data_IF_093566972040
#
_entry.id   IF_093566972040
#
_cell.length_a   1.000
_cell.length_b   1.000
_cell.length_c   1.000
_cell.angle_alpha   90.00
_cell.angle_beta   90.00
_cell.angle_gamma   90.00
#
_symmetry.space_group_name_H-M   'P 1'
#
loop_
_entity.id
_entity.type
_entity.pdbx_description
1 polymer ?
#
# COMPACT_ATOMS: atom_id res chain seq x y z
N UNK A 1 0.15 -33.87 -5.38
CA UNK A 1 -0.83 -33.65 -5.94
C UNK A 1 -1.29 -31.87 -5.63
N UNK A 2 -1.81 -31.34 -6.74
CA UNK A 2 -2.24 -29.44 -7.06
C UNK A 2 -2.90 -29.23 -6.03
N UNK A 3 -3.53 -30.22 -5.01
CA UNK A 3 -4.50 -29.57 -4.01
C UNK A 3 -3.62 -30.05 -2.74
N UNK A 4 -2.46 -29.92 -2.48
CA UNK A 4 -1.42 -29.78 -1.22
C UNK A 4 -0.80 -28.53 -1.86
N UNK A 5 -0.71 -27.47 -3.18
CA UNK A 5 0.05 -26.43 -3.36
C UNK A 5 -0.88 -25.07 -2.69
N UNK A 6 0.08 -24.39 -2.76
CA UNK A 6 -0.08 -22.79 -1.86
C UNK A 6 -0.89 -22.18 -3.27
N UNK A 7 -1.92 -21.17 -2.19
CA UNK A 7 -2.74 -20.76 -3.27
C UNK A 7 -1.88 -18.97 -3.47
N UNK A 8 -1.69 -18.86 -5.15
CA UNK A 8 -0.71 -17.92 -5.62
C UNK A 8 -0.81 -16.77 -5.28
N UNK A 9 -2.03 -16.49 -4.91
CA UNK A 9 -2.08 -14.69 -4.15
C UNK A 9 -1.86 -14.60 -3.18
N UNK A 10 -2.00 -15.71 -1.86
CA UNK A 10 -1.26 -15.14 -0.61
C UNK A 10 0.28 -15.29 -0.52
N UNK A 11 0.84 -15.31 -2.35
CA UNK A 11 2.77 -15.53 -2.06
C UNK A 11 3.17 -14.44 -2.35
N UNK A 12 1.84 -13.22 -2.78
CA UNK A 12 2.33 -11.86 -3.41
C UNK A 12 3.30 -11.34 -1.67
N UNK A 13 3.85 -10.36 -2.28
CA UNK A 13 4.81 -9.57 -1.51
C UNK A 13 4.33 -8.88 -0.53
N UNK A 14 2.93 -7.99 -1.27
CA UNK A 14 1.77 -7.67 -0.27
C UNK A 14 1.52 -8.36 0.68
N UNK A 15 1.47 -9.72 0.95
CA UNK A 15 0.47 -10.39 1.63
C UNK A 15 0.50 -10.39 2.95
N UNK A 16 0.09 -10.04 3.60
CA UNK A 16 0.02 -10.57 5.09
C UNK A 16 -0.05 -12.29 5.52
N UNK A 17 -0.26 -12.66 5.27
CA UNK A 17 -0.46 -13.97 5.44
C UNK A 17 1.34 -14.88 5.08
N UNK A 18 1.85 -14.50 4.54
CA UNK A 18 3.68 -14.41 4.74
C UNK A 18 4.49 -14.27 5.54
N UNK A 19 3.65 -13.34 7.04
CA UNK A 19 4.12 -13.16 8.00
C UNK A 19 3.62 -14.08 9.08
N UNK A 20 2.92 -14.57 9.10
CA UNK A 20 3.13 -15.96 10.38
C UNK A 20 3.95 -16.87 10.19
N UNK A 21 4.73 -17.08 8.78
CA UNK A 21 5.63 -17.76 8.55
C UNK A 21 6.72 -17.41 8.27
N UNK A 22 7.30 -16.15 7.56
CA UNK A 22 8.11 -15.41 7.52
C UNK A 22 8.01 -14.18 7.52
N UNK A 23 8.12 -13.19 8.80
CA UNK A 23 8.00 -12.37 9.24
C UNK A 23 9.07 -11.39 8.23
N UNK A 24 10.60 -11.76 8.16
CA UNK A 24 11.48 -10.59 7.92
C UNK A 24 11.37 -10.25 6.41
N UNK A 25 10.38 -10.38 5.53
CA UNK A 25 10.15 -9.84 4.42
C UNK A 25 9.37 -8.58 4.70
N UNK A 26 8.12 -9.07 4.60
CA UNK A 26 6.98 -7.43 5.77
C UNK A 26 7.27 -6.76 6.40
N UNK A 27 8.59 -7.07 7.56
CA UNK A 27 8.85 -5.95 8.42
C UNK A 27 10.26 -5.48 7.56
N UNK A 28 10.92 -5.47 5.99
CA UNK A 28 11.14 -5.00 5.61
C UNK A 28 10.64 -4.14 4.44
N UNK A 29 9.37 -4.44 4.34
CA UNK A 29 8.67 -3.51 3.08
C UNK A 29 7.43 -2.51 4.31
N UNK A 30 7.39 -2.72 5.49
CA UNK A 30 6.92 -1.80 6.39
C UNK A 30 8.01 -0.69 6.84
N UNK A 31 9.41 -1.03 6.86
CA UNK A 31 10.33 -0.31 7.56
C UNK A 31 10.71 0.83 6.26
N UNK A 32 10.95 0.06 4.58
CA UNK A 32 11.29 0.93 4.00
C UNK A 32 10.36 1.35 2.95
N UNK A 33 8.95 0.78 3.13
CA UNK A 33 7.57 2.00 2.44
C UNK A 33 7.42 3.74 2.47
N UNK A 34 7.42 3.51 4.39
CA UNK A 34 7.75 5.22 4.57
C UNK A 34 8.77 6.12 3.83
N UNK A 35 9.65 5.55 3.61
CA UNK A 35 10.66 5.98 3.20
C UNK A 35 11.06 6.19 1.20
N UNK A 36 10.38 4.83 0.87
CA UNK A 36 10.08 4.65 -0.58
C UNK A 36 9.48 5.08 -1.31
N UNK A 37 8.02 5.50 -0.70
CA UNK A 37 6.56 6.33 -1.30
C UNK A 37 7.12 7.70 -1.49
N UNK A 38 7.96 8.55 -0.50
CA UNK A 38 8.13 10.05 -1.05
C UNK A 38 8.97 10.36 -1.96
N UNK A 39 9.80 8.91 -2.46
CA UNK A 39 11.25 9.20 -3.60
C UNK A 39 10.95 9.91 -4.87
N UNK A 40 9.70 8.61 -5.33
CA UNK A 40 9.72 8.94 -6.87
C UNK A 40 9.07 10.20 -7.50
N UNK A 41 8.45 11.10 -6.60
CA UNK A 41 8.18 12.53 -7.20
C UNK A 41 8.75 13.83 -6.02
N UNK A 42 8.59 13.42 -4.79
CA UNK A 42 8.99 14.54 -4.01
C UNK A 42 10.24 15.51 -3.81
N UNK A 43 11.05 15.10 -4.46
CA UNK A 43 12.08 16.30 -5.40
C UNK A 43 11.55 16.18 -6.56
N UNK A 44 10.63 16.17 -6.74
CA UNK A 44 10.42 16.99 -8.36
C UNK A 44 10.19 18.43 -8.45
N UNK A 45 9.69 19.21 -7.64
CA UNK A 45 9.43 20.71 -7.09
C UNK A 45 10.62 21.22 -6.71
N UNK A 46 11.27 20.65 -5.68
CA UNK A 46 12.39 21.40 -4.79
C UNK A 46 13.63 21.69 -5.80
N UNK A 47 13.90 20.71 -7.19
CA UNK A 47 14.75 20.31 -7.73
C UNK A 47 14.49 21.63 -8.59
N UNK A 48 12.87 22.11 -9.15
CA UNK A 48 13.12 23.17 -9.85
C UNK A 48 13.14 24.79 -9.35
N UNK A 49 12.61 24.46 -7.95
CA UNK A 49 12.82 25.71 -6.92
C UNK A 49 14.15 26.04 -6.94
N UNK A 50 15.10 25.25 -7.07
CA UNK A 50 16.70 25.51 -6.97
C UNK A 50 17.36 26.05 -7.92
N UNK A 51 17.03 25.48 -9.24
CA UNK A 51 17.32 25.80 -10.56
C UNK A 51 16.76 27.00 -11.07
N UNK A 52 15.32 27.86 -10.52
CA UNK A 52 14.29 28.89 -10.53
C UNK A 52 13.82 28.55 -12.06
N UNK A 53 13.86 26.84 -12.20
CA UNK A 53 12.67 26.52 -13.32
C UNK A 53 11.51 26.90 -12.94
N UNK A 54 11.08 27.08 -11.95
CA UNK A 54 9.61 27.25 -11.60
C UNK A 54 9.05 28.55 -11.55
N UNK A 55 9.93 29.88 -11.86
CA UNK A 55 9.62 31.14 -12.46
C UNK A 55 9.42 31.16 -13.53
N UNK A 56 10.28 30.94 -14.73
CA UNK A 56 10.16 30.69 -15.99
C UNK A 56 8.57 29.72 -16.35
N UNK A 57 7.96 28.71 -15.44
CA UNK A 57 6.92 27.69 -15.38
C UNK A 57 5.48 28.61 -14.85
N UNK A 58 5.48 29.48 -13.89
CA UNK A 58 4.70 30.37 -13.15
C UNK A 58 4.27 31.53 -14.33
N UNK A 59 5.48 32.02 -14.94
CA UNK A 59 5.07 33.20 -16.17
C UNK A 59 4.67 32.93 -17.20
N UNK A 60 4.87 31.26 -17.55
CA UNK A 60 4.16 31.11 -18.71
C UNK A 60 2.52 30.61 -18.84
N UNK A 61 2.07 29.25 -17.08
CA UNK A 61 1.05 28.81 -17.34
C UNK A 61 0.21 29.54 -16.50
N UNK A 62 0.69 30.19 -15.44
CA UNK A 62 -0.14 30.74 -14.25
C UNK A 62 0.75 29.82 -13.09
N UNK A 63 0.39 30.64 -12.01
CA UNK A 63 0.66 29.88 -10.97
C UNK A 63 -0.34 28.81 -10.39
N UNK A 64 -1.46 29.43 -10.60
CA UNK A 64 -2.40 27.89 -10.45
C UNK A 64 -2.64 26.36 -10.88
N UNK A 65 -2.39 26.84 -12.32
CA UNK A 65 -2.21 25.51 -12.73
C UNK A 65 -1.52 24.79 -12.80
N UNK A 66 -0.28 25.29 -12.47
CA UNK A 66 1.52 24.72 -12.53
C UNK A 66 1.40 24.26 -11.50
N UNK A 67 0.78 24.54 -10.68
CA UNK A 67 0.44 23.55 -9.26
C UNK A 67 0.28 22.59 -8.87
N UNK A 68 -1.42 22.50 -9.55
CA UNK A 68 -2.10 21.95 -9.94
C UNK A 68 -1.84 20.30 -10.74
N UNK A 69 -1.23 20.60 -11.69
CA UNK A 69 -0.35 20.40 -13.07
C UNK A 69 0.58 19.71 -12.23
N UNK A 70 1.65 20.15 -11.38
CA UNK A 70 3.01 19.61 -10.24
C UNK A 70 1.98 18.04 -9.44
N UNK A 71 0.94 18.43 -8.97
CA UNK A 71 0.29 17.44 -7.77
C UNK A 71 0.41 16.54 -8.55
N UNK A 72 -0.87 16.79 -9.71
CA UNK A 72 -1.58 15.51 -10.85
C UNK A 72 -0.18 14.36 -10.89
N UNK A 73 0.98 15.58 -11.71
CA UNK A 73 1.85 14.57 -12.56
C UNK A 73 2.74 13.97 -10.84
N UNK A 74 3.08 14.10 -9.68
CA UNK A 74 3.24 13.35 -8.57
C UNK A 74 2.37 12.27 -8.54
N UNK A 75 1.36 12.82 -8.20
CA UNK A 75 0.52 11.85 -7.44
C UNK A 75 0.37 10.08 -9.33
N UNK A 76 0.19 10.38 -10.30
CA UNK A 76 0.50 9.54 -11.12
C UNK A 76 1.31 9.07 -11.06
N UNK A 77 2.50 9.70 -10.83
CA UNK A 77 4.08 9.38 -11.16
C UNK A 77 4.05 8.08 -10.18
N UNK A 78 3.77 8.60 -8.78
CA UNK A 78 3.94 7.68 -7.97
C UNK A 78 3.00 6.66 -7.89
N UNK A 79 2.02 6.36 -8.15
CA UNK A 79 0.68 5.58 -8.32
C UNK A 79 0.91 4.40 -9.48
N UNK A 80 1.48 4.62 -10.59
CA UNK A 80 2.34 3.73 -11.51
C UNK A 80 3.67 3.25 -10.76
N UNK A 81 4.01 3.80 -10.09
CA UNK A 81 5.56 3.56 -9.96
C UNK A 81 5.40 2.07 -8.69
N UNK A 82 4.23 2.08 -8.01
CA UNK A 82 3.89 1.54 -6.91
C UNK A 82 2.62 0.00 -7.78
N UNK A 83 1.88 0.71 -8.47
CA UNK A 83 0.89 -0.68 -9.39
C UNK A 83 1.88 -0.93 -10.03
N UNK A 84 2.35 -0.95 -10.92
CA UNK A 84 3.06 -1.75 -11.86
C UNK A 84 4.19 -2.92 -11.55
N UNK A 85 4.78 -2.77 -10.60
CA UNK A 85 5.83 -3.77 -10.18
C UNK A 85 4.96 -5.11 -9.42
N UNK A 86 3.72 -4.43 -8.86
CA UNK A 86 2.81 -5.55 -8.26
C UNK A 86 1.88 -6.00 -9.29
N UNK A 87 1.32 -5.87 -10.00
CA UNK A 87 0.80 -5.77 -11.16
C UNK A 87 1.14 -7.28 -11.78
N UNK A 88 2.77 -6.74 -12.40
CA UNK A 88 3.51 -7.93 -12.77
C UNK A 88 3.93 -8.92 -11.99
N UNK A 89 3.70 -8.77 -10.71
CA UNK A 89 3.93 -9.73 -9.68
C UNK A 89 2.72 -10.95 -9.54
N UNK A 90 1.73 -10.38 -9.87
CA UNK A 90 0.45 -11.01 -9.97
C UNK A 90 0.23 -11.96 -11.10
N UNK A 91 0.57 -11.25 -12.50
CA UNK A 91 1.07 -12.19 -13.11
C UNK A 91 1.96 -13.05 -13.54
N UNK A 92 2.85 -13.01 -12.46
CA UNK A 92 4.27 -13.83 -12.94
C UNK A 92 3.87 -15.12 -11.81
N UNK A 93 2.84 -14.80 -11.05
CA UNK A 93 2.28 -15.60 -9.74
C UNK A 93 0.99 -16.71 -10.47
N UNK A 94 0.17 -15.75 -11.36
CA UNK A 94 -0.82 -16.88 -12.27
C UNK A 94 0.06 -17.61 -13.22
N UNK A 95 1.05 -17.26 -14.13
CA UNK A 95 1.93 -18.14 -14.75
C UNK A 95 2.57 -19.28 -14.11
N UNK A 96 3.15 -19.11 -12.81
CA UNK A 96 4.44 -19.62 -12.13
C UNK A 96 3.70 -20.94 -11.43
N UNK A 97 2.06 -20.80 -11.06
CA UNK A 97 1.72 -21.50 -10.41
C UNK A 97 0.01 -22.21 -10.41
N UNK A 98 -0.24 -23.59 -10.45
CA UNK A 98 -1.68 -23.36 -10.57
C UNK A 98 -2.57 -23.24 -9.97
N UNK A 99 -3.71 -22.32 -10.36
CA UNK A 99 -4.65 -21.88 -10.35
C UNK A 99 -5.90 -22.71 -9.16
N UNK A 100 -5.46 -23.38 -9.43
CA UNK A 100 -6.17 -24.57 -8.41
C UNK A 100 -5.58 -24.96 -7.45
N UNK A 101 -5.08 -24.34 -6.83
CA UNK A 101 -4.03 -24.31 -5.57
C UNK A 101 -4.85 -23.66 -4.36
N UNK A 102 -5.14 -24.54 -3.53
CA UNK A 102 -6.33 -24.20 -2.58
C UNK A 102 -5.38 -24.26 -1.14
N UNK A 103 -4.72 -24.39 -0.82
CA UNK A 103 -3.73 -24.50 0.73
C UNK A 103 -3.33 -23.19 0.70
N UNK A 104 -3.40 -22.72 2.40
CA UNK A 104 -3.04 -21.28 2.94
C UNK A 104 -1.34 -21.76 3.58
N UNK A 105 -0.40 -20.79 3.65
CA UNK A 105 0.45 -20.90 4.64
C UNK A 105 0.39 -21.26 5.71
N UNK A 106 -0.76 -21.20 6.92
CA UNK A 106 -0.92 -22.08 7.69
C UNK A 106 -0.99 -22.90 7.91
N UNK A 107 -1.60 -23.76 6.73
CA UNK A 107 -1.53 -25.31 6.48
C UNK A 107 -2.94 -25.67 7.31
N UNK A 108 -3.76 -24.51 7.12
CA UNK A 108 -5.08 -25.14 7.89
C UNK A 108 -6.23 -25.41 6.66
N UNK A 109 -6.99 -26.32 6.92
CA UNK A 109 -8.00 -26.90 5.64
C UNK A 109 -9.46 -25.72 5.60
N UNK A 110 -9.74 -26.01 4.16
CA UNK A 110 -10.47 -25.00 4.04
C UNK A 110 -12.12 -24.95 4.34
N UNK A 111 -12.33 -25.67 5.44
CA UNK A 111 -13.30 -26.60 6.05
C UNK A 111 -13.38 -26.38 7.88
N UNK A 112 -11.63 -25.58 7.75
CA UNK A 112 -11.90 -25.31 9.45
C UNK A 112 -12.30 -23.78 9.75
N UNK A 113 -13.55 -24.10 10.51
CA UNK A 113 -14.21 -22.89 11.14
C UNK A 113 -13.25 -21.39 11.56
N UNK A 114 -11.81 -21.81 12.04
CA UNK A 114 -11.30 -20.71 12.44
C UNK A 114 -10.40 -20.17 10.91
N UNK A 115 -10.17 -20.62 9.85
CA UNK A 115 -10.42 -20.36 8.70
C UNK A 115 -11.35 -19.27 7.87
N UNK A 116 -12.35 -19.96 8.29
CA UNK A 116 -13.36 -19.23 7.83
C UNK A 116 -13.38 -17.72 8.68
N UNK A 117 -13.79 -17.84 9.68
CA UNK A 117 -13.27 -16.19 10.51
C UNK A 117 -12.74 -15.77 9.55
N UNK A 118 -11.34 -16.04 9.68
CA UNK A 118 -10.17 -15.37 9.18
C UNK A 118 -10.41 -14.64 7.93
N UNK A 119 -10.73 -15.41 6.92
CA UNK A 119 -11.56 -14.88 5.54
C UNK A 119 -12.02 -13.88 5.79
N UNK A 120 -13.17 -13.73 6.75
CA UNK A 120 -14.15 -12.79 6.66
C UNK A 120 -13.91 -11.34 7.67
N UNK A 121 -12.82 -11.73 8.37
CA UNK A 121 -11.96 -10.67 8.37
C UNK A 121 -11.08 -9.69 7.60
N UNK A 122 -10.92 -10.31 6.08
CA UNK A 122 -10.52 -9.53 5.19
C UNK A 122 -11.19 -8.28 5.09
N UNK A 123 -10.88 -7.55 4.34
CA UNK A 123 -11.50 -6.12 3.77
C UNK A 123 -11.87 -6.17 2.15
N UNK A 124 -12.92 -6.62 2.43
CA UNK A 124 -13.52 -6.82 0.89
C UNK A 124 -13.82 -8.59 0.97
N UNK A 125 -13.99 -9.25 1.65
CA UNK A 125 -13.97 -10.69 2.29
C UNK A 125 -14.89 -11.25 0.73
N UNK A 126 -15.78 -10.02 0.79
CA UNK A 126 -17.19 -10.70 -0.63
C UNK A 126 -16.88 -11.00 -1.94
N UNK A 127 -15.54 -10.44 -1.96
CA UNK A 127 -14.73 -9.85 -3.19
C UNK A 127 -13.83 -10.99 -3.39
N UNK A 128 -13.12 -11.57 -2.07
CA UNK A 128 -12.21 -12.41 -2.15
C UNK A 128 -12.99 -14.03 -1.99
N UNK A 129 -14.32 -14.02 -1.65
CA UNK A 129 -14.95 -15.41 -1.75
C UNK A 129 -15.56 -15.31 -3.39
N UNK A 130 -15.90 -14.70 -3.74
CA UNK A 130 -16.37 -14.79 -5.28
C UNK A 130 -15.13 -15.05 -6.19
N UNK A 131 -13.95 -14.10 -6.12
CA UNK A 131 -12.74 -14.62 -6.88
C UNK A 131 -11.92 -14.12 -6.41
N UNK A 132 -10.39 -14.73 -6.13
CA UNK A 132 -9.45 -14.26 -4.96
C UNK A 132 -8.27 -13.12 -5.73
N UNK A 133 -8.83 -14.08 -7.31
CA UNK A 133 -7.88 -12.77 -8.12
C UNK A 133 -7.78 -11.90 -8.42
N UNK A 134 -9.56 -11.27 -8.61
CA UNK A 134 -9.75 -10.12 -8.97
C UNK A 134 -9.33 -9.15 -7.53
N UNK A 135 -10.09 -9.99 -6.07
CA UNK A 135 -9.42 -9.34 -4.61
C UNK A 135 -7.86 -8.70 -5.03
N UNK A 136 -7.21 -9.69 -5.60
CA UNK A 136 -5.75 -9.04 -5.72
C UNK A 136 -5.27 -7.76 -6.46
N UNK A 137 -6.21 -7.62 -7.61
CA UNK A 137 -5.94 -6.66 -8.41
C UNK A 137 -6.64 -5.41 -7.89
N UNK A 138 -7.80 -5.28 -7.16
CA UNK A 138 -8.84 -4.34 -6.78
C UNK A 138 -7.37 -3.77 -5.60
N UNK A 139 -7.29 -4.31 -4.78
CA UNK A 139 -6.63 -3.97 -3.70
C UNK A 139 -4.86 -3.57 -3.83
N UNK A 140 -4.34 -3.99 -4.84
CA UNK A 140 -3.34 -3.20 -5.52
C UNK A 140 -3.33 -2.14 -5.96
N UNK A 141 -4.37 -2.11 -6.72
CA UNK A 141 -4.91 -0.55 -7.25
C UNK A 141 -5.13 0.44 -6.53
N UNK A 142 -6.03 -0.34 -5.29
CA UNK A 142 -6.28 0.46 -4.09
C UNK A 142 -4.88 1.14 -3.14
N UNK A 143 -4.16 0.24 -3.02
CA UNK A 143 -2.43 0.20 -2.18
C UNK A 143 -1.89 1.48 -3.34
N UNK A 144 -2.14 1.34 -4.86
CA UNK A 144 -1.17 2.04 -5.40
C UNK A 144 -2.07 3.80 -5.47
N UNK A 145 -3.15 3.86 -5.47
CA UNK A 145 -3.72 5.04 -5.12
C UNK A 145 -3.21 5.97 -4.00
N UNK A 146 -3.59 4.79 -2.95
CA UNK A 146 -2.89 5.66 -1.51
C UNK A 146 -1.61 5.50 -1.41
N UNK A 147 -0.79 5.31 -2.27
CA UNK A 147 0.76 5.38 -2.36
C UNK A 147 0.82 7.04 -3.02
N UNK A 148 0.07 6.96 -4.24
CA UNK A 148 -0.04 8.33 -4.79
C UNK A 148 -0.53 9.18 -4.06
N UNK A 149 -1.25 9.23 -2.68
CA UNK A 149 -1.78 10.30 -2.12
C UNK A 149 -0.79 11.04 -1.31
N UNK A 150 -0.23 9.71 -0.52
CA UNK A 150 1.22 9.74 0.15
C UNK A 150 2.37 10.35 -0.39
N UNK A 151 2.65 9.61 -1.60
CA UNK A 151 3.72 10.46 -2.29
C UNK A 151 3.29 12.01 -3.04
N UNK A 152 2.28 12.65 -2.92
CA UNK A 152 2.40 14.11 -3.17
C UNK A 152 2.01 14.54 -1.81
N UNK A 153 2.47 14.22 -0.49
CA UNK A 153 2.26 14.93 0.66
C UNK A 153 3.87 16.06 0.71
N UNK A 154 4.76 15.30 0.52
CA UNK A 154 6.17 16.07 0.16
C UNK A 154 5.96 17.21 -0.76
N UNK A 155 5.47 17.18 -2.18
CA UNK A 155 5.82 18.24 -3.33
C UNK A 155 4.22 19.33 -2.17
N UNK A 156 3.31 18.67 -1.91
CA UNK A 156 2.54 20.32 -1.25
C UNK A 156 3.28 21.13 -0.62
N UNK A 157 3.87 20.11 0.95
CA UNK A 157 4.68 21.07 1.77
C UNK A 157 6.04 21.78 1.16
N UNK A 158 6.16 21.27 0.12
CA UNK A 158 7.37 22.09 -0.83
C UNK A 158 6.38 23.58 -1.07
N UNK A 159 5.48 23.24 -1.48
CA UNK A 159 4.80 24.85 -1.83
C UNK A 159 4.66 25.63 -0.96
N UNK A 160 4.72 25.20 0.36
CA UNK A 160 5.16 25.84 1.54
C UNK A 160 6.09 26.17 1.86
N UNK A 161 6.82 25.13 1.89
CA UNK A 161 8.35 25.62 2.49
C UNK A 161 9.47 25.51 1.96
N UNK A 162 10.24 26.75 1.36
CA UNK A 162 11.70 26.14 0.73
C UNK A 162 12.62 25.80 1.40
N UNK A 163 12.86 24.56 0.85
CA UNK A 163 14.05 23.49 1.87
C UNK A 163 15.22 23.62 1.11
N UNK A 164 16.33 23.89 1.76
CA UNK A 164 17.40 23.62 1.40
C UNK A 164 18.20 22.64 0.87
N UNK A 165 17.48 21.21 2.46
CA UNK A 165 17.82 20.13 2.12
C UNK A 165 16.39 19.00 1.30
N UNK A 166 16.50 18.62 -0.04
CA UNK A 166 15.61 17.73 -0.14
C UNK A 166 15.03 16.33 0.40
N UNK A 167 15.72 15.96 1.23
CA UNK A 167 16.04 14.28 2.04
C UNK A 167 14.74 14.82 2.98
N UNK A 168 14.88 16.28 3.85
CA UNK A 168 14.16 16.86 4.71
C UNK A 168 12.44 16.61 4.29
N UNK A 169 12.42 16.43 2.89
CA UNK A 169 10.79 16.28 2.67
C UNK A 169 10.13 14.73 2.71
N UNK A 170 11.04 13.95 2.67
CA UNK A 170 10.72 12.24 3.41
C UNK A 170 10.33 12.22 4.37
N UNK A 171 10.33 13.50 5.70
CA UNK A 171 10.28 13.09 6.88
C UNK A 171 8.33 13.35 7.02
N UNK A 172 7.84 14.25 6.75
CA UNK A 172 6.26 14.11 6.69
C UNK A 172 5.49 13.37 6.43
N UNK A 173 6.03 12.25 5.42
CA UNK A 173 5.33 11.15 5.08
C UNK A 173 6.04 9.93 5.80
N UNK A 174 6.91 10.00 6.27
CA UNK A 174 7.72 8.70 7.14
C UNK A 174 6.61 9.15 8.88
N UNK A 175 6.95 10.30 9.30
CA UNK A 175 6.22 10.90 10.97
C UNK A 175 4.67 10.10 10.32
N UNK A 176 4.30 10.33 9.28
CA UNK A 176 2.72 10.55 9.30
C UNK A 176 2.49 8.72 9.54
N UNK A 177 3.26 8.17 8.78
CA UNK A 177 2.72 6.25 8.91
C UNK A 177 3.57 6.12 9.77
N UNK A 178 4.27 6.32 10.95
CA UNK A 178 4.94 5.56 11.80
C UNK A 178 4.10 6.50 13.48
N UNK A 179 3.68 7.80 13.18
CA UNK A 179 3.14 8.07 13.98
C UNK A 179 1.66 6.77 14.55
N UNK A 180 0.93 6.53 13.38
CA UNK A 180 -0.17 5.97 13.21
C UNK A 180 0.39 4.20 13.57
N UNK A 181 1.60 3.79 14.24
CA UNK A 181 1.83 2.35 14.21
C UNK A 181 2.48 2.92 15.82
N UNK A 182 2.81 4.07 16.44
CA UNK A 182 2.88 4.29 17.66
C UNK A 182 1.52 4.77 18.66
N UNK A 183 0.61 5.34 17.83
CA UNK A 183 -1.03 5.76 18.45
C UNK A 183 -1.26 4.00 18.37
N UNK A 184 -1.25 3.05 17.81
CA UNK A 184 -1.71 1.46 18.04
C UNK A 184 -0.96 0.79 19.88
N UNK A 185 0.07 1.37 19.57
CA UNK A 185 0.70 0.89 20.99
C UNK A 185 0.23 2.02 22.12
N UNK A 186 0.01 2.93 21.63
CA UNK A 186 -0.81 4.11 23.05
C UNK A 186 -2.33 3.46 23.26
N UNK A 187 -3.20 3.31 22.48
CA UNK A 187 -4.39 2.84 22.63
C UNK A 187 -4.99 1.37 22.85
N UNK A 188 -3.82 0.70 23.34
CA UNK A 188 -4.11 -0.53 24.23
C UNK A 188 -5.29 -1.52 23.82
N UNK A 189 -4.74 -2.00 22.15
CA UNK A 189 -5.67 -2.84 21.18
C UNK A 189 -7.10 -2.78 20.91
N UNK A 190 -7.71 -1.91 21.67
CA UNK A 190 -9.24 -1.76 21.00
C UNK A 190 -9.63 -1.29 19.48
N UNK A 191 -8.60 -0.99 18.74
CA UNK A 191 -8.60 -0.47 17.35
C UNK A 191 -6.89 -0.93 16.64
N UNK A 192 -6.83 -1.71 15.79
CA UNK A 192 -5.57 -1.70 15.38
C UNK A 192 -5.18 -0.91 14.42
N UNK A 193 -4.91 0.80 14.91
CA UNK A 193 -4.82 2.05 13.83
C UNK A 193 -3.33 1.59 13.14
N UNK A 194 -2.91 0.63 12.83
CA UNK A 194 -1.83 0.46 12.14
C UNK A 194 -1.88 0.16 11.08
N UNK A 195 -0.94 1.28 10.36
CA UNK A 195 -1.53 1.55 8.54
C UNK A 195 -1.25 0.30 7.78
N UNK A 196 -0.22 -0.59 8.19
CA UNK A 196 -0.14 -1.65 7.38
C UNK A 196 -0.86 -2.82 6.94
N UNK A 197 -1.68 -2.91 8.05
CA UNK A 197 -3.30 -3.86 8.21
C UNK A 197 -3.90 -3.44 7.32
N UNK A 198 -4.54 -2.28 7.16
CA UNK A 198 -5.07 -1.67 6.01
C UNK A 198 -4.77 -1.48 4.55
N UNK A 199 -3.01 -1.76 4.61
CA UNK A 199 -2.60 -1.17 3.28
C UNK A 199 -2.17 -2.44 2.58
N UNK A 200 -2.01 -3.43 3.88
CA UNK A 200 -1.52 -5.04 2.78
C UNK A 200 -2.56 -5.97 2.36
N UNK A 201 -2.32 -7.03 2.05
CA UNK A 201 -3.74 -7.95 1.62
C UNK A 201 -3.62 -8.62 2.61
N UNK A 202 -4.41 -9.60 2.66
CA UNK A 202 -4.95 -10.83 3.50
C UNK A 202 -4.92 -10.51 5.24
N UNK A 203 -5.25 -9.33 5.83
CA UNK A 203 -4.95 -9.28 7.10
C UNK A 203 -6.17 -9.79 7.79
N UNK A 204 -5.81 -11.05 8.56
CA UNK A 204 -6.71 -11.49 9.17
C UNK A 204 -7.28 -11.17 10.70
N UNK A 205 -6.62 -9.58 11.05
CA UNK A 205 -7.20 -9.57 12.17
C UNK A 205 -8.33 -8.62 12.03
N UNK A 206 -9.02 -9.03 13.29
CA UNK A 206 -10.81 -8.76 13.55
C UNK A 206 -10.36 -6.62 13.59
N UNK A 207 -10.78 -6.33 12.44
CA UNK A 207 -11.35 -4.88 12.45
C UNK A 207 -12.79 -4.45 13.09
N UNK A 208 -12.64 -3.19 13.58
CA UNK A 208 -13.67 -2.94 14.55
C UNK A 208 -14.14 -2.02 13.45
N UNK A 209 -14.69 -2.57 12.05
CA UNK A 209 -15.94 -2.05 11.20
C UNK A 209 -16.71 -2.91 11.35
N UNK A 210 -17.83 -2.03 11.10
CA UNK A 210 -19.09 -3.20 11.52
C UNK A 210 -19.53 -4.18 9.98
N UNK A 211 -18.99 -4.81 9.78
CA UNK A 211 -19.29 -5.99 9.11
C UNK A 211 -20.49 -6.60 9.67
N UNK A 212 -21.76 -6.26 8.76
CA UNK A 212 -22.78 -6.90 8.60
C UNK A 212 -22.65 -8.39 8.91
N UNK A 213 -23.04 -8.90 9.89
CA UNK A 213 -22.84 -10.64 10.01
C UNK A 213 -24.34 -11.04 9.46
N UNK A 214 -24.39 -11.18 7.99
CA UNK A 214 -25.71 -12.00 7.00
C UNK A 214 -25.48 -13.41 7.85
N UNK A 215 -26.58 -13.66 9.02
CA UNK A 215 -26.64 -14.90 8.83
C UNK A 215 -27.43 -15.49 8.10
#
# INVERSE_FOLDING_TARGET
DISQMYQPMKLLALSLNKVYFSANIQLLIVMIYPILVAVPAGFSYTKEQQTKEEVYMIYRLGKNRYLQSKLWASFFTTTIVFTVPFMLEILMNMLSFPMNAIRDLSNLSIYNTDYATMVHNYIGSAIYIASPGLYAILTTLFFGVVSGILGTLPVAISFALTVKYRTLLILPTFVLLNATTYLNILDRNKSSLSWYKYLLLFDDTPKNIIVPLMG
#
